data_IF_367853037245
#
_entry.id   IF_367853037245
#
_cell.length_a   1.000
_cell.length_b   1.000
_cell.length_c   1.000
_cell.angle_alpha   90.00
_cell.angle_beta   90.00
_cell.angle_gamma   90.00
#
_symmetry.space_group_name_H-M   'P 1'
#
loop_
_entity.id
_entity.type
_entity.pdbx_description
1 polymer ?
#
# COMPACT_ATOMS: atom_id res chain seq x y z
N UNK A 1 14.41 1.31 -14.78
CA UNK A 1 14.28 2.05 -13.57
C UNK A 1 15.68 3.14 -13.94
N UNK A 2 15.34 4.52 -13.71
CA UNK A 2 16.47 5.32 -12.96
C UNK A 2 16.13 5.65 -11.77
N UNK A 3 17.12 5.94 -11.11
CA UNK A 3 16.85 6.00 -9.31
C UNK A 3 16.21 6.82 -8.90
N UNK A 4 15.63 8.02 -8.93
CA UNK A 4 14.24 8.51 -8.63
C UNK A 4 13.18 7.71 -8.60
N UNK A 5 13.03 6.54 -9.50
CA UNK A 5 11.68 5.97 -9.39
C UNK A 5 11.83 4.77 -8.73
N UNK A 6 13.36 4.14 -8.57
CA UNK A 6 13.53 2.88 -7.61
C UNK A 6 13.24 3.90 -6.18
N UNK A 7 13.53 5.22 -5.81
CA UNK A 7 13.09 6.20 -4.70
C UNK A 7 11.87 6.02 -4.60
N UNK A 8 10.89 6.07 -5.22
CA UNK A 8 9.53 6.30 -5.38
C UNK A 8 9.01 4.66 -4.85
N UNK A 9 8.91 3.16 -5.80
CA UNK A 9 8.34 2.25 -5.51
C UNK A 9 8.84 1.79 -3.92
N UNK A 10 10.26 2.14 -3.71
CA UNK A 10 10.61 1.67 -2.01
C UNK A 10 9.49 2.61 -1.22
N UNK A 11 9.43 3.80 -1.16
CA UNK A 11 8.56 4.55 -0.63
C UNK A 11 7.18 3.85 -0.53
N UNK A 12 6.61 3.82 -1.79
CA UNK A 12 5.31 3.14 -1.69
C UNK A 12 5.25 1.66 -1.58
N UNK A 13 6.25 1.19 -1.42
CA UNK A 13 6.24 -0.78 -0.40
C UNK A 13 6.13 -0.35 0.63
N UNK A 14 6.96 0.57 1.02
CA UNK A 14 6.84 0.68 3.05
C UNK A 14 5.95 0.97 3.46
N UNK A 15 5.36 2.20 2.75
CA UNK A 15 3.94 3.05 2.69
C UNK A 15 2.81 1.85 3.03
N UNK A 16 2.72 0.83 2.00
CA UNK A 16 1.97 -0.10 1.97
C UNK A 16 1.86 -1.70 3.25
N UNK A 17 2.97 -1.59 3.06
CA UNK A 17 4.01 -2.63 4.55
C UNK A 17 3.57 -1.84 6.10
N UNK A 18 3.31 -0.50 6.38
CA UNK A 18 2.80 0.32 7.48
C UNK A 18 1.68 0.29 7.19
N UNK A 19 1.11 0.31 6.60
CA UNK A 19 -0.61 0.12 6.59
C UNK A 19 -1.40 -1.00 6.62
N UNK A 20 -0.38 -2.11 5.97
CA UNK A 20 -0.63 -3.56 6.89
C UNK A 20 -0.09 -4.07 8.08
N UNK A 21 0.89 -3.64 8.62
CA UNK A 21 1.06 -3.41 10.12
C UNK A 21 -0.08 -2.63 11.11
N UNK A 22 -0.27 -1.89 10.76
CA UNK A 22 -1.67 -1.01 10.80
C UNK A 22 -3.00 -1.75 10.92
N UNK A 23 -3.63 -2.21 9.88
CA UNK A 23 -4.12 -2.83 10.11
C UNK A 23 -4.18 -4.61 11.13
N UNK A 24 -3.00 -5.04 10.94
CA UNK A 24 -2.83 -6.10 11.87
C UNK A 24 -3.46 -5.50 13.59
N UNK A 25 -2.49 -4.64 13.52
CA UNK A 25 -2.58 -4.04 15.11
C UNK A 25 -4.12 -3.70 15.30
N UNK A 26 -4.56 -3.48 14.69
CA UNK A 26 -6.60 -3.02 14.71
C UNK A 26 -6.63 -3.94 15.03
N UNK A 27 -6.88 -5.30 13.99
CA UNK A 27 -7.72 -6.39 14.23
C UNK A 27 -7.06 -7.24 15.30
N UNK A 28 -5.58 -7.47 16.14
CA UNK A 28 -5.12 -7.84 17.06
C UNK A 28 -6.40 -7.00 18.56
N UNK A 29 -6.77 -5.71 18.30
CA UNK A 29 -7.31 -5.14 19.61
C UNK A 29 -8.87 -5.12 19.55
N UNK A 30 -8.91 -5.96 18.61
CA UNK A 30 -10.62 -5.69 18.15
C UNK A 30 -11.27 -4.98 18.10
N UNK A 31 -10.88 -3.30 17.85
CA UNK A 31 -11.24 -2.12 17.28
C UNK A 31 -11.93 -1.83 16.43
N UNK A 32 -11.28 -2.66 15.12
CA UNK A 32 -11.83 -2.94 13.86
C UNK A 32 -13.51 -2.79 13.70
N UNK A 33 -13.94 -1.12 13.46
CA UNK A 33 -15.12 -1.41 13.01
C UNK A 33 -15.27 -1.97 11.13
N UNK A 34 -16.45 -2.64 10.96
CA UNK A 34 -16.66 -2.63 9.67
C UNK A 34 -16.04 -1.81 8.59
N UNK A 35 -16.70 -0.57 8.78
CA UNK A 35 -16.15 0.87 8.09
C UNK A 35 -14.51 1.13 8.05
N UNK A 36 -13.92 0.87 9.60
CA UNK A 36 -12.43 1.33 9.57
C UNK A 36 -11.53 0.31 8.78
N UNK A 37 -12.08 -0.72 8.67
CA UNK A 37 -11.00 -2.06 7.85
C UNK A 37 -12.33 -1.91 6.10
N UNK A 38 -13.01 -1.61 5.86
CA UNK A 38 -13.05 -0.54 4.04
C UNK A 38 -12.74 0.29 4.08
N UNK A 39 -12.20 1.51 4.82
CA UNK A 39 -11.77 2.67 4.60
C UNK A 39 -10.04 2.42 4.53
N UNK A 40 -9.11 1.08 5.27
CA UNK A 40 -8.09 0.71 5.45
C UNK A 40 -7.74 -0.12 4.11
N UNK A 41 -8.56 -1.03 3.89
CA UNK A 41 -8.45 -1.61 1.83
C UNK A 41 -8.86 -0.89 0.89
N UNK A 42 -9.40 0.37 1.27
CA UNK A 42 -9.82 1.60 -0.02
C UNK A 42 -8.12 1.67 0.15
N UNK A 43 -7.83 2.27 0.97
CA UNK A 43 -6.06 2.91 0.78
C UNK A 43 -5.35 1.89 0.52
N UNK A 44 -5.28 0.50 0.70
CA UNK A 44 -4.48 -0.64 0.41
C UNK A 44 -4.37 -0.68 -1.20
N UNK A 45 -5.71 -0.58 -1.59
CA UNK A 45 -6.40 -0.76 -2.93
C UNK A 45 -5.36 0.44 -3.92
N UNK A 46 -5.71 1.62 -3.58
CA UNK A 46 -5.16 2.44 -4.28
C UNK A 46 -3.73 2.59 -4.81
N UNK A 47 -2.81 2.54 -3.11
CA UNK A 47 -1.04 2.13 -3.36
C UNK A 47 -0.89 1.17 -3.97
N UNK A 48 -1.79 -0.22 -4.21
CA UNK A 48 -1.07 -1.02 -4.81
C UNK A 48 -1.05 -0.87 -6.73
N UNK A 49 -2.26 0.03 -6.87
CA UNK A 49 -2.74 0.47 -8.02
C UNK A 49 -1.73 1.22 -8.87
N UNK A 50 -1.25 2.56 -7.82
CA UNK A 50 -0.59 3.40 -8.26
C UNK A 50 1.37 2.82 -8.27
N UNK A 51 1.47 1.75 -7.60
CA UNK A 51 2.49 0.58 -7.55
C UNK A 51 2.34 0.04 -8.94
N UNK A 52 1.30 -0.55 -9.18
CA UNK A 52 1.27 -1.39 -10.78
C UNK A 52 1.56 -0.33 -12.01
N UNK A 53 1.00 0.58 -11.53
CA UNK A 53 1.51 1.54 -13.16
C UNK A 53 2.02 1.94 -12.86
N UNK A 54 3.40 2.31 -11.92
CA UNK A 54 4.77 2.72 -11.90
C UNK A 54 5.49 1.66 -12.65
N UNK A 55 4.61 0.38 -12.64
CA UNK A 55 5.54 -1.11 -12.63
C UNK A 55 5.24 -1.01 -14.41
N UNK A 56 4.19 -0.77 -14.93
CA UNK A 56 3.60 -0.91 -16.22
C UNK A 56 4.46 0.36 -16.72
N UNK A 57 4.79 1.86 -16.40
CA UNK A 57 5.32 2.30 -16.84
C UNK A 57 6.57 2.22 -17.40
N UNK A 58 7.37 1.55 -16.18
CA UNK A 58 8.93 0.95 -16.47
C UNK A 58 8.59 -0.12 -17.19
N UNK A 59 7.73 -0.88 -17.67
CA UNK A 59 7.75 -1.73 -18.37
C UNK A 59 7.90 -3.13 -18.00
N UNK A 60 7.99 -3.41 -16.69
CA UNK A 60 8.60 -4.74 -15.91
C UNK A 60 7.09 -5.73 -15.90
N UNK A 61 5.99 -4.89 -15.88
CA UNK A 61 5.12 -5.84 -16.26
C UNK A 61 3.85 -5.77 -17.13
#
# INVERSE_FOLDING_TARGET
>A
MDEKNLKIAQQDIDEALQTVEAIEKSLDNNELSKDNLKEQFLVLTEKVQELEDILKTEGII
#
